data_IF_661473347832
#
_entry.id   IF_661473347832
#
_cell.length_a   1.000
_cell.length_b   1.000
_cell.length_c   1.000
_cell.angle_alpha   90.00
_cell.angle_beta   90.00
_cell.angle_gamma   90.00
#
_symmetry.space_group_name_H-M   'P 1'
#
loop_
_entity.id
_entity.type
_entity.pdbx_description
1 polymer ?
2 non-polymer ?
3 water ?
#
# COMPACT_ATOMS: atom_id res chain seq x y z
N UNK A 1 1.31 7.52 8.17
CA UNK A 1 0.44 8.58 7.59
C UNK A 1 0.61 9.86 8.42
N UNK A 2 0.93 10.96 7.75
CA UNK A 2 1.02 12.28 8.37
C UNK A 2 -0.28 13.06 8.16
N UNK A 3 -0.73 13.76 9.19
CA UNK A 3 -1.95 14.57 9.08
C UNK A 3 -3.22 13.74 8.96
N UNK A 4 -3.15 12.50 9.43
CA UNK A 4 -4.31 11.60 9.42
C UNK A 4 -5.01 11.47 10.76
N UNK A 5 -6.00 10.58 10.82
CA UNK A 5 -6.77 10.30 12.04
C UNK A 5 -6.85 8.79 12.23
N UNK A 6 -7.15 8.36 13.47
CA UNK A 6 -7.36 6.95 13.75
C UNK A 6 -8.48 6.41 12.87
N UNK A 7 -8.23 5.28 12.21
CA UNK A 7 -9.30 4.59 11.49
C UNK A 7 -10.28 4.03 12.52
N UNK A 8 -11.53 3.85 12.11
CA UNK A 8 -12.47 3.06 12.89
C UNK A 8 -12.06 1.62 12.75
N UNK A 9 -12.38 0.82 13.77
CA UNK A 9 -12.02 -0.59 13.76
C UNK A 9 -12.79 -1.26 12.63
N UNK A 10 -12.07 -1.96 11.76
CA UNK A 10 -12.69 -2.64 10.62
C UNK A 10 -13.06 -1.76 9.44
N UNK A 11 -12.63 -0.50 9.47
CA UNK A 11 -12.99 0.48 8.43
C UNK A 11 -12.31 0.15 7.09
N UNK A 12 -11.13 -0.48 7.15
CA UNK A 12 -10.37 -0.83 5.97
C UNK A 12 -10.00 -2.31 6.02
N UNK A 13 -10.99 -3.21 5.81
CA UNK A 13 -10.78 -4.65 5.99
C UNK A 13 -9.87 -5.32 4.95
N UNK A 14 -9.43 -4.55 3.96
CA UNK A 14 -8.46 -4.99 2.97
C UNK A 14 -7.03 -4.62 3.37
N UNK A 15 -6.88 -3.75 4.37
CA UNK A 15 -5.54 -3.33 4.82
C UNK A 15 -4.88 -4.42 5.64
N UNK A 16 -3.65 -4.74 5.25
CA UNK A 16 -2.87 -5.83 5.84
C UNK A 16 -1.54 -5.26 6.39
N UNK A 17 -1.04 -5.86 7.47
CA UNK A 17 0.27 -5.52 8.03
C UNK A 17 1.25 -6.67 7.77
N UNK A 18 2.41 -6.33 7.20
CA UNK A 18 3.48 -7.30 6.95
C UNK A 18 4.62 -7.13 7.93
N UNK A 19 4.84 -8.17 8.73
CA UNK A 19 5.91 -8.23 9.71
C UNK A 19 7.03 -9.12 9.22
N UNK A 20 8.26 -8.62 9.31
CA UNK A 20 9.45 -9.45 9.07
C UNK A 20 9.88 -10.04 10.39
N UNK A 21 10.24 -11.32 10.39
CA UNK A 21 10.48 -12.03 11.65
C UNK A 21 11.52 -11.31 12.52
N UNK A 22 11.10 -10.99 13.74
CA UNK A 22 11.93 -10.31 14.71
C UNK A 22 12.03 -8.82 14.54
N UNK A 23 11.24 -8.24 13.63
CA UNK A 23 11.33 -6.80 13.33
C UNK A 23 10.04 -6.02 13.46
N UNK A 24 8.91 -6.70 13.66
CA UNK A 24 7.64 -6.01 13.70
C UNK A 24 7.19 -5.52 12.34
N UNK A 25 6.21 -4.64 12.33
CA UNK A 25 5.63 -4.12 11.09
C UNK A 25 6.68 -3.45 10.22
N UNK A 26 6.73 -3.85 8.95
CA UNK A 26 7.64 -3.26 7.96
C UNK A 26 6.88 -2.56 6.82
N UNK A 27 5.89 -3.25 6.26
CA UNK A 27 5.13 -2.70 5.16
C UNK A 27 3.65 -3.04 5.25
N UNK A 28 2.87 -2.34 4.44
CA UNK A 28 1.47 -2.67 4.23
C UNK A 28 1.30 -3.54 3.01
N UNK A 29 0.10 -4.09 2.90
CA UNK A 29 -0.38 -4.74 1.70
C UNK A 29 -1.92 -4.59 1.63
N UNK A 30 -2.50 -5.08 0.54
CA UNK A 30 -3.95 -5.10 0.38
C UNK A 30 -4.40 -6.51 0.03
N UNK A 31 -5.53 -6.94 0.61
CA UNK A 31 -6.13 -8.22 0.27
C UNK A 31 -6.92 -8.07 -1.03
N UNK A 32 -6.65 -8.92 -2.02
CA UNK A 32 -7.38 -8.87 -3.29
C UNK A 32 -8.21 -10.13 -3.61
N UNK A 33 -7.97 -11.21 -2.89
CA UNK A 33 -8.66 -12.48 -3.08
C UNK A 33 -8.40 -13.33 -1.82
N UNK A 34 -9.00 -14.53 -1.72
CA UNK A 34 -8.66 -15.32 -0.52
C UNK A 34 -7.18 -15.64 -0.35
N UNK A 35 -6.40 -15.60 -1.43
CA UNK A 35 -5.04 -16.15 -1.45
C UNK A 35 -3.95 -15.14 -1.82
N UNK A 36 -4.32 -13.92 -2.18
CA UNK A 36 -3.37 -12.97 -2.73
C UNK A 36 -3.45 -11.57 -2.13
N UNK A 37 -2.28 -10.98 -1.95
CA UNK A 37 -2.15 -9.60 -1.54
C UNK A 37 -1.37 -8.83 -2.59
N UNK A 38 -1.62 -7.53 -2.69
CA UNK A 38 -0.79 -6.62 -3.46
C UNK A 38 0.05 -5.80 -2.48
N UNK A 39 1.31 -5.57 -2.84
CA UNK A 39 2.22 -4.77 -2.03
C UNK A 39 3.23 -4.05 -2.95
N UNK A 40 4.29 -3.51 -2.35
CA UNK A 40 5.34 -2.80 -3.08
C UNK A 40 6.59 -3.65 -3.17
N UNK A 41 7.22 -3.71 -4.35
CA UNK A 41 8.42 -4.53 -4.58
C UNK A 41 9.55 -4.11 -3.67
N UNK A 42 9.63 -2.81 -3.39
CA UNK A 42 10.75 -2.30 -2.63
C UNK A 42 10.75 -2.82 -1.20
N UNK A 43 9.64 -3.39 -0.73
CA UNK A 43 9.61 -4.01 0.59
C UNK A 43 10.37 -5.33 0.68
N UNK A 44 10.61 -5.98 -0.46
CA UNK A 44 11.06 -7.37 -0.47
C UNK A 44 12.46 -7.51 -1.08
N UNK A 45 13.33 -6.55 -0.79
CA UNK A 45 14.73 -6.55 -1.29
C UNK A 45 15.68 -6.97 -0.17
N UNK A 46 16.53 -7.86 -0.43
CA UNK A 46 17.54 -8.24 0.57
C UNK A 46 18.51 -7.13 0.92
N UNK A 47 18.99 -7.13 2.15
CA UNK A 47 20.07 -6.21 2.50
C UNK A 47 21.09 -7.12 3.19
N UNK A 48 22.29 -6.61 3.47
CA UNK A 48 23.33 -7.46 4.07
C UNK A 48 22.98 -8.20 5.35
N UNK A 49 22.02 -7.69 6.12
CA UNK A 49 21.69 -8.37 7.36
C UNK A 49 20.36 -9.11 7.41
N UNK A 50 19.55 -9.01 6.36
CA UNK A 50 18.25 -9.66 6.37
C UNK A 50 17.72 -9.94 4.96
N UNK A 51 17.23 -11.17 4.74
CA UNK A 51 16.71 -11.56 3.44
C UNK A 51 15.22 -11.24 3.29
N UNK A 52 14.93 -9.97 3.07
CA UNK A 52 13.53 -9.57 2.89
C UNK A 52 12.86 -10.22 1.67
N UNK A 53 13.64 -10.74 0.73
CA UNK A 53 13.06 -11.38 -0.45
C UNK A 53 12.57 -12.81 -0.21
N UNK A 54 12.89 -13.37 0.95
CA UNK A 54 12.54 -14.76 1.27
C UNK A 54 11.14 -14.78 1.88
N UNK A 55 10.14 -15.39 1.21
CA UNK A 55 8.77 -15.43 1.74
C UNK A 55 8.64 -16.00 3.13
N UNK A 56 9.55 -16.91 3.50
CA UNK A 56 9.45 -17.54 4.83
C UNK A 56 9.81 -16.61 5.98
N UNK A 57 10.31 -15.42 5.68
CA UNK A 57 10.70 -14.46 6.72
C UNK A 57 9.56 -13.52 7.11
N UNK A 58 8.38 -13.75 6.55
CA UNK A 58 7.26 -12.83 6.75
C UNK A 58 6.03 -13.40 7.42
N UNK A 59 5.25 -12.49 8.00
CA UNK A 59 3.94 -12.84 8.56
C UNK A 59 2.99 -11.71 8.16
N UNK A 60 1.81 -12.07 7.66
CA UNK A 60 0.79 -11.09 7.29
C UNK A 60 -0.30 -11.12 8.34
N UNK A 61 -0.70 -9.95 8.81
CA UNK A 61 -1.81 -9.86 9.75
C UNK A 61 -2.98 -9.18 9.03
N UNK A 62 -4.10 -9.90 8.92
CA UNK A 62 -5.32 -9.41 8.30
C UNK A 62 -6.31 -9.09 9.43
N UNK A 63 -7.14 -8.08 9.21
CA UNK A 63 -8.11 -7.70 10.24
C UNK A 63 -7.48 -7.00 11.44
N UNK A 64 -6.26 -6.51 11.27
CA UNK A 64 -5.55 -5.84 12.35
C UNK A 64 -5.98 -4.39 12.51
N UNK A 65 -6.00 -3.92 13.75
CA UNK A 65 -6.32 -2.53 14.03
C UNK A 65 -5.15 -1.88 14.79
N UNK A 66 -4.73 -2.51 15.89
CA UNK A 66 -3.69 -2.00 16.77
C UNK A 66 -2.51 -2.96 16.78
N UNK A 67 -1.31 -2.44 16.44
CA UNK A 67 -0.09 -3.25 16.39
C UNK A 67 0.26 -3.90 17.74
N UNK A 68 -0.26 -3.34 18.84
CA UNK A 68 0.00 -3.90 20.16
C UNK A 68 -1.04 -4.98 20.53
N UNK A 69 -2.02 -5.22 19.67
CA UNK A 69 -3.07 -6.21 19.93
C UNK A 69 -3.25 -7.10 18.71
N UNK A 70 -2.18 -7.82 18.36
CA UNK A 70 -2.20 -8.65 17.17
C UNK A 70 -2.92 -9.96 17.30
N UNK A 71 -3.34 -10.27 18.53
CA UNK A 71 -4.08 -11.50 18.79
C UNK A 71 -5.54 -11.21 19.14
N UNK A 72 -5.95 -9.97 18.91
CA UNK A 72 -7.33 -9.58 19.19
C UNK A 72 -8.32 -10.39 18.37
N UNK A 73 -9.58 -10.51 18.84
CA UNK A 73 -10.57 -11.27 18.10
C UNK A 73 -10.68 -10.75 16.67
N UNK A 74 -10.73 -11.67 15.72
CA UNK A 74 -10.87 -11.27 14.33
C UNK A 74 -9.57 -11.08 13.55
N UNK A 75 -8.45 -10.94 14.24
CA UNK A 75 -7.19 -10.77 13.54
C UNK A 75 -6.76 -12.14 13.04
N UNK A 76 -6.32 -12.21 11.79
CA UNK A 76 -5.87 -13.48 11.21
C UNK A 76 -4.39 -13.38 10.88
N UNK A 77 -3.64 -14.39 11.27
CA UNK A 77 -2.21 -14.44 11.02
C UNK A 77 -1.97 -15.44 9.89
N UNK A 78 -1.14 -15.06 8.92
CA UNK A 78 -0.84 -15.94 7.80
C UNK A 78 0.62 -15.86 7.40
N UNK A 79 1.15 -16.97 6.92
CA UNK A 79 2.49 -16.95 6.35
C UNK A 79 2.37 -16.79 4.84
N UNK A 80 3.50 -16.54 4.20
CA UNK A 80 3.56 -16.37 2.75
C UNK A 80 4.21 -17.58 2.11
N UNK A 81 3.69 -17.97 0.96
CA UNK A 81 4.22 -19.08 0.17
C UNK A 81 5.15 -18.56 -0.94
N UNK A 82 4.88 -17.35 -1.44
CA UNK A 82 5.67 -16.81 -2.55
C UNK A 82 5.51 -15.28 -2.61
N UNK A 83 6.53 -14.62 -3.15
CA UNK A 83 6.52 -13.18 -3.38
C UNK A 83 6.85 -13.07 -4.87
N UNK A 84 5.95 -12.49 -5.66
CA UNK A 84 6.21 -12.28 -7.11
C UNK A 84 6.42 -10.78 -7.30
N UNK A 85 7.66 -10.36 -7.46
CA UNK A 85 7.95 -8.94 -7.69
C UNK A 85 7.85 -8.68 -9.17
N UNK A 86 7.36 -7.52 -9.56
CA UNK A 86 7.25 -7.26 -10.97
C UNK A 86 8.59 -7.41 -11.65
N UNK A 87 8.63 -8.10 -12.80
CA UNK A 87 9.91 -8.28 -13.46
C UNK A 87 10.64 -7.02 -13.88
N UNK A 88 9.91 -5.92 -14.04
CA UNK A 88 10.54 -4.68 -14.48
C UNK A 88 10.86 -3.75 -13.33
N UNK A 89 10.67 -4.21 -12.10
CA UNK A 89 10.97 -3.35 -10.94
C UNK A 89 12.43 -2.92 -10.97
N UNK A 90 12.65 -1.62 -10.75
CA UNK A 90 13.96 -0.99 -10.75
C UNK A 90 14.19 -0.45 -9.32
N UNK A 91 15.15 -1.02 -8.58
CA UNK A 91 15.38 -0.57 -7.21
C UNK A 91 16.04 0.80 -7.07
N UNK A 92 16.46 1.41 -8.18
CA UNK A 92 17.06 2.76 -8.15
C UNK A 92 15.96 3.80 -8.42
N UNK A 93 15.17 3.58 -9.48
CA UNK A 93 14.11 4.53 -9.84
C UNK A 93 12.76 4.23 -9.18
N UNK A 94 12.61 2.99 -8.71
CA UNK A 94 11.37 2.48 -8.14
C UNK A 94 10.27 2.35 -9.20
N UNK A 95 10.64 2.32 -10.48
CA UNK A 95 9.65 2.08 -11.51
C UNK A 95 9.12 0.64 -11.28
N UNK A 96 7.86 0.42 -11.63
CA UNK A 96 7.21 -0.88 -11.49
C UNK A 96 7.27 -1.42 -10.06
N UNK A 97 6.98 -0.53 -9.11
CA UNK A 97 7.05 -0.91 -7.69
C UNK A 97 5.76 -1.60 -7.24
N UNK A 98 5.65 -2.89 -7.56
CA UNK A 98 4.48 -3.66 -7.22
C UNK A 98 4.87 -5.13 -7.09
N UNK A 99 4.24 -5.83 -6.14
CA UNK A 99 4.50 -7.25 -5.91
C UNK A 99 3.20 -7.92 -5.54
N UNK A 100 3.16 -9.23 -5.77
CA UNK A 100 2.02 -10.07 -5.42
C UNK A 100 2.52 -11.06 -4.37
N UNK A 101 1.77 -11.18 -3.29
CA UNK A 101 2.14 -12.06 -2.19
C UNK A 101 1.10 -13.15 -2.07
N UNK A 102 1.54 -14.40 -2.13
CA UNK A 102 0.62 -15.53 -2.02
C UNK A 102 0.57 -16.04 -0.59
N UNK A 103 -0.63 -16.00 -0.01
CA UNK A 103 -0.83 -16.47 1.35
C UNK A 103 -0.66 -17.99 1.36
N UNK A 104 -0.09 -18.49 2.45
CA UNK A 104 0.18 -19.92 2.57
C UNK A 104 -1.12 -20.69 2.82
N UNK A 105 -2.10 -20.05 3.45
CA UNK A 105 -3.44 -20.59 3.72
C UNK A 105 -4.40 -19.43 3.41
N UNK A 106 -5.57 -19.72 2.81
CA UNK A 106 -6.50 -18.63 2.49
C UNK A 106 -7.01 -17.80 3.67
N UNK A 107 -7.27 -16.54 3.41
CA UNK A 107 -7.86 -15.65 4.40
C UNK A 107 -9.31 -16.09 4.53
N UNK A 108 -9.90 -15.89 5.70
CA UNK A 108 -11.30 -16.22 5.90
C UNK A 108 -12.05 -14.89 5.89
N UNK A 109 -12.94 -14.67 4.92
CA UNK A 109 -13.65 -13.39 4.88
C UNK A 109 -14.54 -13.22 6.10
N UNK A 110 -14.57 -12.00 6.63
CA UNK A 110 -15.37 -11.66 7.81
C UNK A 110 -15.65 -10.17 7.77
N UNK A 111 -16.29 -9.65 8.81
CA UNK A 111 -16.55 -8.20 8.81
C UNK A 111 -15.23 -7.42 8.86
N UNK A 112 -14.19 -8.06 9.40
CA UNK A 112 -12.88 -7.41 9.54
C UNK A 112 -11.88 -7.73 8.43
N UNK A 113 -12.18 -8.71 7.58
CA UNK A 113 -11.26 -9.16 6.52
C UNK A 113 -12.08 -9.28 5.23
N UNK A 114 -11.80 -8.41 4.27
CA UNK A 114 -12.57 -8.36 3.04
C UNK A 114 -11.66 -7.80 1.95
N UNK A 115 -11.74 -8.33 0.72
CA UNK A 115 -10.87 -7.84 -0.36
C UNK A 115 -11.31 -6.48 -0.89
N UNK A 116 -10.35 -5.74 -1.41
CA UNK A 116 -10.65 -4.47 -2.07
C UNK A 116 -10.92 -4.81 -3.55
N UNK A 117 -11.69 -3.97 -4.25
CA UNK A 117 -11.97 -4.21 -5.66
C UNK A 117 -10.82 -3.70 -6.53
N UNK A 118 -10.51 -4.43 -7.58
CA UNK A 118 -9.47 -4.02 -8.53
C UNK A 118 -10.10 -3.30 -9.72
N UNK A 119 -9.47 -2.21 -10.17
CA UNK A 119 -9.99 -1.47 -11.32
C UNK A 119 -9.58 -2.10 -12.66
N UNK A 120 -10.47 -2.00 -13.64
CA UNK A 120 -10.19 -2.51 -14.98
C UNK A 120 -9.05 -1.68 -15.56
N UNK A 121 -8.33 -2.27 -16.51
CA UNK A 121 -7.19 -1.60 -17.14
C UNK A 121 -7.52 -0.24 -17.76
N UNK A 122 -8.76 -0.08 -18.26
CA UNK A 122 -9.14 1.18 -18.90
C UNK A 122 -9.63 2.27 -17.94
N UNK A 123 -9.76 1.95 -16.65
CA UNK A 123 -10.27 2.97 -15.75
C UNK A 123 -9.28 4.07 -15.40
N UNK A 124 -9.74 5.31 -15.44
CA UNK A 124 -8.94 6.48 -15.11
C UNK A 124 -9.38 7.06 -13.76
N UNK A 125 -8.44 7.18 -12.82
CA UNK A 125 -8.75 7.81 -11.53
C UNK A 125 -8.39 9.25 -11.89
N UNK A 126 -9.39 10.12 -12.01
CA UNK A 126 -9.16 11.51 -12.41
C UNK A 126 -8.43 12.47 -11.48
N UNK A 127 -7.70 13.40 -12.09
CA UNK A 127 -7.01 14.41 -11.32
C UNK A 127 -8.05 15.13 -10.47
N UNK A 128 -7.71 15.39 -9.22
CA UNK A 128 -8.60 16.07 -8.30
C UNK A 128 -9.45 15.15 -7.44
N UNK A 129 -9.55 13.87 -7.79
CA UNK A 129 -10.38 13.00 -6.98
C UNK A 129 -9.81 12.72 -5.60
N UNK A 130 -10.68 12.74 -4.59
CA UNK A 130 -10.28 12.45 -3.21
C UNK A 130 -10.16 10.95 -3.07
N UNK A 131 -9.07 10.51 -2.46
CA UNK A 131 -8.87 9.11 -2.20
C UNK A 131 -8.21 8.99 -0.83
N UNK A 132 -8.19 7.79 -0.30
CA UNK A 132 -7.68 7.58 1.04
C UNK A 132 -6.43 6.75 1.11
N UNK A 133 -5.50 7.15 1.97
CA UNK A 133 -4.32 6.34 2.20
C UNK A 133 -4.42 5.89 3.67
N UNK A 134 -3.99 4.67 3.93
CA UNK A 134 -4.06 4.08 5.25
C UNK A 134 -2.78 3.32 5.58
N UNK A 135 -2.44 3.26 6.86
CA UNK A 135 -1.27 2.51 7.24
C UNK A 135 -0.83 2.75 8.67
N UNK A 136 0.18 1.99 9.05
CA UNK A 136 0.79 2.08 10.39
C UNK A 136 2.15 2.75 10.32
N UNK A 137 2.43 3.45 9.24
CA UNK A 137 3.72 4.12 9.14
C UNK A 137 3.89 5.33 10.03
N UNK A 138 5.03 5.98 9.88
CA UNK A 138 5.33 7.17 10.67
C UNK A 138 4.27 8.24 10.54
N UNK A 139 4.03 8.95 11.66
CA UNK A 139 3.05 10.02 11.63
C UNK A 139 3.69 11.41 11.45
N UNK A 140 5.02 11.42 11.33
CA UNK A 140 5.79 12.63 11.01
C UNK A 140 7.07 12.11 10.38
N UNK A 141 7.65 12.87 9.45
CA UNK A 141 8.88 12.42 8.82
C UNK A 141 9.92 12.31 9.92
N UNK A 142 10.62 11.18 9.96
CA UNK A 142 11.64 10.94 10.97
C UNK A 142 11.00 10.67 12.32
N UNK A 143 9.68 10.53 12.31
CA UNK A 143 8.94 10.30 13.55
C UNK A 143 8.78 8.84 13.91
N UNK A 144 7.63 8.51 14.51
CA UNK A 144 7.40 7.13 14.92
C UNK A 144 6.12 6.55 14.33
N UNK A 145 6.12 5.23 14.17
CA UNK A 145 4.99 4.52 13.61
C UNK A 145 3.75 4.63 14.49
N UNK A 146 2.59 4.38 13.89
CA UNK A 146 1.35 4.44 14.64
C UNK A 146 0.94 3.06 15.12
N UNK A 147 0.51 2.95 16.38
CA UNK A 147 0.02 1.67 16.87
C UNK A 147 -1.35 1.41 16.26
N UNK A 148 -2.18 2.45 16.22
CA UNK A 148 -3.53 2.35 15.66
C UNK A 148 -3.52 2.76 14.18
N UNK A 149 -4.13 1.93 13.34
CA UNK A 149 -4.19 2.21 11.90
C UNK A 149 -4.65 3.64 11.64
N UNK A 150 -3.93 4.38 10.79
CA UNK A 150 -4.29 5.75 10.44
C UNK A 150 -4.87 5.83 9.04
N UNK A 151 -5.68 6.85 8.82
CA UNK A 151 -6.25 7.12 7.51
C UNK A 151 -6.07 8.61 7.21
N UNK A 152 -5.93 8.93 5.93
CA UNK A 152 -5.79 10.31 5.51
C UNK A 152 -6.39 10.50 4.14
N UNK A 153 -7.04 11.64 3.90
CA UNK A 153 -7.65 11.93 2.61
C UNK A 153 -6.68 12.79 1.79
N UNK A 154 -6.42 12.35 0.56
CA UNK A 154 -5.48 13.03 -0.34
C UNK A 154 -6.12 13.11 -1.74
N UNK A 155 -5.57 13.93 -2.64
CA UNK A 155 -6.19 14.03 -3.97
C UNK A 155 -5.22 13.73 -5.09
N UNK A 156 -5.74 13.14 -6.16
CA UNK A 156 -4.92 12.82 -7.31
C UNK A 156 -4.41 14.10 -7.92
N UNK A 157 -3.12 14.13 -8.24
CA UNK A 157 -2.51 15.30 -8.84
C UNK A 157 -2.24 15.02 -10.32
N UNK A 158 -2.41 16.06 -11.13
CA UNK A 158 -2.15 16.04 -12.58
C UNK A 158 -0.72 15.49 -12.83
N UNK A 159 -0.57 14.58 -13.80
CA UNK A 159 0.74 13.96 -14.07
C UNK A 159 1.83 14.94 -14.51
N UNK A 160 1.48 15.93 -15.32
CA UNK A 160 2.48 16.91 -15.74
C UNK A 160 3.00 17.67 -14.50
N UNK A 161 2.08 18.06 -13.62
CA UNK A 161 2.47 18.74 -12.39
C UNK A 161 3.41 17.83 -11.58
N UNK A 162 3.01 16.56 -11.46
CA UNK A 162 3.82 15.58 -10.71
C UNK A 162 5.25 15.51 -11.27
N UNK A 163 5.36 15.32 -12.58
CA UNK A 163 6.65 15.23 -13.24
C UNK A 163 7.51 16.47 -12.99
N UNK A 164 6.88 17.64 -12.98
CA UNK A 164 7.63 18.87 -12.76
C UNK A 164 8.06 19.07 -11.31
N UNK A 165 7.30 18.51 -10.36
CA UNK A 165 7.65 18.64 -8.93
C UNK A 165 8.83 17.74 -8.55
N UNK A 166 8.97 16.62 -9.26
CA UNK A 166 10.02 15.64 -9.00
C UNK A 166 10.68 15.31 -10.33
N UNK A 167 11.48 16.27 -10.86
CA UNK A 167 12.16 16.11 -12.14
C UNK A 167 13.03 14.88 -12.28
N UNK A 168 12.87 14.24 -13.45
CA UNK A 168 13.62 13.04 -13.82
C UNK A 168 13.35 11.85 -12.92
N UNK A 169 12.21 11.85 -12.24
CA UNK A 169 11.91 10.76 -11.31
C UNK A 169 10.55 10.12 -11.50
N UNK A 170 9.65 10.75 -12.23
CA UNK A 170 8.30 10.22 -12.36
C UNK A 170 8.08 9.52 -13.66
N UNK A 171 7.79 8.23 -13.59
CA UNK A 171 7.50 7.45 -14.79
C UNK A 171 5.99 7.30 -14.92
N UNK A 172 5.52 6.81 -16.09
CA UNK A 172 4.08 6.64 -16.28
C UNK A 172 3.45 5.59 -15.36
N UNK A 173 4.27 4.79 -14.67
CA UNK A 173 3.69 3.81 -13.71
C UNK A 173 3.37 4.50 -12.39
N UNK A 174 3.82 5.74 -12.24
CA UNK A 174 3.67 6.46 -10.99
C UNK A 174 2.59 7.51 -11.05
N UNK A 175 2.06 7.86 -9.88
CA UNK A 175 1.05 8.90 -9.76
C UNK A 175 1.29 9.66 -8.47
N UNK A 176 1.25 10.97 -8.51
CA UNK A 176 1.37 11.78 -7.28
C UNK A 176 -0.03 11.95 -6.69
N UNK A 177 -0.16 11.79 -5.38
CA UNK A 177 -1.46 11.94 -4.72
C UNK A 177 -1.14 12.64 -3.40
N UNK A 178 -1.89 13.69 -3.09
CA UNK A 178 -1.62 14.46 -1.88
C UNK A 178 -2.06 15.88 -2.11
N UNK A 179 -1.28 16.82 -1.60
CA UNK A 179 -1.57 18.25 -1.74
C UNK A 179 -0.29 19.00 -1.98
N UNK A 180 -0.30 20.00 -2.87
CA UNK A 180 0.90 20.79 -3.07
C UNK A 180 1.27 21.55 -1.78
N UNK A 181 0.29 21.83 -0.93
CA UNK A 181 0.59 22.52 0.33
C UNK A 181 1.12 21.57 1.40
N UNK A 182 1.14 20.27 1.10
CA UNK A 182 1.59 19.29 2.06
C UNK A 182 0.51 18.95 3.09
N UNK A 183 0.94 18.62 4.30
CA UNK A 183 -0.01 18.36 5.39
C UNK A 183 -0.46 16.94 5.62
N UNK A 184 -0.91 16.27 4.56
CA UNK A 184 -1.38 14.88 4.66
C UNK A 184 -0.58 14.10 3.64
N UNK A 185 0.00 12.99 4.05
CA UNK A 185 0.84 12.21 3.14
C UNK A 185 1.13 10.84 3.77
N UNK A 186 1.57 9.90 2.96
CA UNK A 186 2.00 8.62 3.50
C UNK A 186 3.45 8.82 3.96
N UNK A 187 4.00 7.85 4.68
CA UNK A 187 5.36 7.96 5.18
C UNK A 187 5.95 6.58 5.42
N UNK A 188 7.19 6.53 5.91
CA UNK A 188 7.87 5.27 6.13
C UNK A 188 6.99 4.27 6.85
N UNK A 189 6.89 3.05 6.32
CA UNK A 189 6.06 2.03 6.93
C UNK A 189 4.67 1.90 6.31
N UNK A 190 4.28 2.92 5.54
CA UNK A 190 2.99 2.85 4.85
C UNK A 190 3.18 2.17 3.48
N UNK A 191 4.43 2.07 3.01
CA UNK A 191 4.74 1.44 1.72
C UNK A 191 4.04 0.12 1.52
N UNK A 192 3.55 -0.09 0.30
CA UNK A 192 2.91 -1.36 0.02
C UNK A 192 1.41 -1.37 0.24
N UNK A 193 0.92 -0.44 1.06
CA UNK A 193 -0.48 -0.38 1.33
C UNK A 193 -1.27 0.19 0.17
N UNK A 194 -2.58 0.03 0.22
CA UNK A 194 -3.44 0.52 -0.86
C UNK A 194 -3.97 1.93 -0.74
N UNK A 195 -4.16 2.56 -1.89
CA UNK A 195 -4.92 3.80 -1.96
C UNK A 195 -6.35 3.28 -2.17
N UNK A 196 -7.29 3.73 -1.36
CA UNK A 196 -8.70 3.34 -1.45
C UNK A 196 -9.53 4.48 -2.05
N UNK A 197 -10.26 4.19 -3.13
CA UNK A 197 -11.09 5.17 -3.82
C UNK A 197 -12.56 4.76 -3.81
N UNK A 198 -13.41 5.65 -3.31
CA UNK A 198 -14.86 5.41 -3.28
C UNK A 198 -15.41 5.65 -4.70
N UNK A 199 -15.98 4.60 -5.29
CA UNK A 199 -16.48 4.72 -6.63
C UNK A 199 -17.98 4.99 -6.72
N UNK A 200 -18.58 4.84 -7.91
CA UNK A 200 -19.97 5.29 -8.12
C UNK A 200 -21.10 4.79 -7.26
N UNK A 201 -21.00 3.58 -6.75
CA UNK A 201 -22.04 3.08 -5.85
C UNK A 201 -21.52 2.90 -4.43
N UNK A 202 -20.39 3.54 -4.13
CA UNK A 202 -19.82 3.47 -2.80
C UNK A 202 -18.80 2.36 -2.60
N UNK A 203 -18.70 1.42 -3.53
CA UNK A 203 -17.73 0.35 -3.39
C UNK A 203 -16.33 0.94 -3.53
N UNK A 204 -15.39 0.37 -2.79
CA UNK A 204 -14.02 0.87 -2.80
C UNK A 204 -13.09 0.07 -3.71
N UNK A 205 -12.38 0.82 -4.55
CA UNK A 205 -11.42 0.27 -5.50
C UNK A 205 -10.01 0.69 -5.14
N UNK A 206 -9.05 -0.16 -5.47
CA UNK A 206 -7.67 0.19 -5.19
C UNK A 206 -7.16 1.08 -6.32
N UNK A 207 -6.68 2.27 -5.98
CA UNK A 207 -6.20 3.17 -7.04
C UNK A 207 -4.71 3.03 -7.22
N UNK A 208 -4.02 2.62 -6.16
CA UNK A 208 -2.57 2.53 -6.26
C UNK A 208 -1.95 1.89 -5.06
N UNK A 209 -0.62 1.84 -5.07
CA UNK A 209 0.20 1.24 -4.01
C UNK A 209 1.16 2.29 -3.47
N UNK A 210 1.22 2.46 -2.14
CA UNK A 210 2.15 3.42 -1.55
C UNK A 210 3.57 3.04 -1.97
N UNK A 211 4.32 3.98 -2.54
CA UNK A 211 5.65 3.66 -3.05
C UNK A 211 6.78 4.49 -2.46
N UNK A 212 6.83 5.80 -2.70
CA UNK A 212 7.93 6.60 -2.15
C UNK A 212 7.56 8.07 -2.11
N UNK A 213 8.44 8.85 -1.52
CA UNK A 213 8.26 10.29 -1.51
C UNK A 213 9.55 10.96 -1.07
N UNK A 214 9.64 12.26 -1.31
CA UNK A 214 10.80 13.06 -0.88
C UNK A 214 10.32 13.63 0.47
N UNK A 215 10.79 13.04 1.57
CA UNK A 215 10.30 13.47 2.87
C UNK A 215 8.83 13.05 3.00
N UNK A 216 8.11 13.67 3.92
CA UNK A 216 6.70 13.36 4.10
C UNK A 216 5.94 14.63 4.44
N UNK A 217 4.85 14.87 3.72
CA UNK A 217 3.97 16.01 3.96
C UNK A 217 4.56 17.37 3.73
N UNK A 218 5.66 17.43 3.00
CA UNK A 218 6.28 18.72 2.71
C UNK A 218 5.59 19.40 1.52
N UNK A 219 5.61 20.73 1.54
CA UNK A 219 5.06 21.52 0.44
C UNK A 219 5.76 21.12 -0.87
N UNK A 220 4.96 21.00 -1.94
CA UNK A 220 5.44 20.65 -3.28
C UNK A 220 6.10 19.27 -3.41
N UNK A 221 5.87 18.41 -2.42
CA UNK A 221 6.44 17.07 -2.43
C UNK A 221 5.39 16.02 -2.04
N UNK A 222 4.35 15.87 -2.87
CA UNK A 222 3.31 14.88 -2.58
C UNK A 222 3.87 13.47 -2.74
N UNK A 223 3.25 12.52 -2.08
CA UNK A 223 3.68 11.13 -2.18
C UNK A 223 3.48 10.57 -3.58
N UNK A 224 4.30 9.56 -3.88
CA UNK A 224 4.29 8.90 -5.18
C UNK A 224 3.79 7.48 -4.99
N UNK A 225 2.87 7.08 -5.86
CA UNK A 225 2.19 5.79 -5.76
C UNK A 225 2.24 5.03 -7.06
N UNK A 226 2.28 3.71 -6.99
CA UNK A 226 2.25 2.91 -8.22
C UNK A 226 0.79 2.81 -8.68
N UNK A 227 0.51 3.05 -9.95
CA UNK A 227 -0.85 2.98 -10.48
C UNK A 227 -1.28 1.53 -10.56
N UNK A 228 -2.57 1.28 -10.37
CA UNK A 228 -3.09 -0.07 -10.44
C UNK A 228 -3.70 -0.54 -11.76
N UNK A 229 -4.50 0.29 -12.46
CA UNK A 229 -5.11 -0.18 -13.72
C UNK A 229 -4.14 -0.80 -14.70
N UNK A 230 -2.95 -0.21 -14.78
CA UNK A 230 -1.89 -0.69 -15.68
C UNK A 230 -1.50 -2.12 -15.44
N UNK A 231 -1.72 -2.60 -14.21
CA UNK A 231 -1.34 -3.95 -13.81
C UNK A 231 -2.47 -4.94 -13.72
N UNK A 232 -3.68 -4.55 -14.14
CA UNK A 232 -4.78 -5.47 -14.02
C UNK A 232 -4.52 -6.82 -14.71
N UNK A 233 -3.99 -6.78 -15.93
CA UNK A 233 -3.72 -8.00 -16.67
C UNK A 233 -2.58 -8.82 -16.05
N UNK A 234 -1.56 -8.11 -15.59
CA UNK A 234 -0.42 -8.79 -14.95
C UNK A 234 -0.92 -9.52 -13.71
N UNK A 235 -1.80 -8.87 -12.94
CA UNK A 235 -2.34 -9.53 -11.76
C UNK A 235 -3.14 -10.77 -12.18
N UNK A 236 -4.01 -10.62 -13.18
CA UNK A 236 -4.79 -11.76 -13.63
C UNK A 236 -3.91 -12.92 -14.10
N UNK A 237 -2.91 -12.59 -14.89
CA UNK A 237 -2.00 -13.61 -15.42
C UNK A 237 -1.24 -14.39 -14.37
N UNK A 238 -0.82 -13.69 -13.32
CA UNK A 238 -0.02 -14.32 -12.27
C UNK A 238 -0.78 -14.92 -11.10
N UNK A 239 -2.04 -14.54 -10.92
CA UNK A 239 -2.83 -15.02 -9.77
C UNK A 239 -4.16 -15.66 -10.10
N UNK A 240 -4.67 -15.39 -11.29
CA UNK A 240 -5.98 -15.89 -11.68
C UNK A 240 -7.07 -14.93 -11.24
N UNK A 241 -6.72 -13.93 -10.43
CA UNK A 241 -7.66 -12.93 -9.94
C UNK A 241 -7.93 -11.84 -10.98
#
# INVERSE_FOLDING_TARGET
VVGGTDADEGEWPWQVSLHALGQGHICGASLISPNWLVSAAHCYIDDRGFRYSDPTQWTAFLGLHDQSQRSAPGVQERRLKRIISHPFFNDFTFDYDIALLELEKPAEYSSMVRPICLPDASHVFPAGKAIWVTGWGHTQYGGTGALILQKGEIRVINQTTCENLLPQQITPRMMCVGFLSGGVDSCQGDSGGPLSSVEADGRIFQAGVVSWGDGCAQRNKPGVYTRLPLFRDWIKENTGV
#
